data_IF_313766109358
#
_entry.id   IF_313766109358
#
_cell.length_a   1.000
_cell.length_b   1.000
_cell.length_c   1.000
_cell.angle_alpha   90.00
_cell.angle_beta   90.00
_cell.angle_gamma   90.00
#
_symmetry.space_group_name_H-M   'P 1'
#
loop_
_entity.id
_entity.type
_entity.pdbx_description
1 polymer ?
#
# COMPACT_ATOMS: atom_id res chain seq x y z
N UNK A 1 16.61 -10.44 -16.91
CA UNK A 1 17.00 -9.96 -17.22
C UNK A 1 15.78 -9.54 -16.50
N UNK A 2 14.72 -9.28 -15.92
CA UNK A 2 13.93 -8.86 -15.39
C UNK A 2 13.79 -8.56 -14.52
N UNK A 3 14.20 -8.16 -13.71
CA UNK A 3 15.40 -7.72 -12.80
C UNK A 3 14.06 -6.36 -12.68
N UNK A 4 13.46 -5.48 -13.46
CA UNK A 4 12.94 -4.38 -12.80
C UNK A 4 11.23 -4.70 -12.69
N UNK A 5 11.03 -6.23 -13.01
CA UNK A 5 10.05 -6.32 -12.54
C UNK A 5 10.12 -6.70 -11.12
N UNK A 6 11.17 -7.68 -10.60
CA UNK A 6 11.35 -8.01 -9.22
C UNK A 6 11.28 -6.58 -8.25
N UNK A 7 12.17 -5.56 -8.75
CA UNK A 7 12.01 -4.43 -7.89
C UNK A 7 10.34 -3.88 -7.93
N UNK A 8 10.18 -3.80 -8.84
CA UNK A 8 8.02 -3.30 -9.08
C UNK A 8 7.23 -3.90 -7.87
N UNK A 9 7.69 -4.86 -7.93
CA UNK A 9 7.08 -6.35 -7.23
C UNK A 9 7.29 -6.21 -5.58
N UNK A 10 8.34 -5.38 -5.30
CA UNK A 10 9.15 -5.25 -4.11
C UNK A 10 8.39 -4.11 -3.40
N UNK A 11 8.06 -2.85 -4.38
CA UNK A 11 7.73 -1.77 -3.59
C UNK A 11 6.25 -2.09 -3.99
N UNK A 12 5.91 -2.56 -4.78
CA UNK A 12 3.80 -3.16 -4.51
C UNK A 12 3.69 -3.83 -3.05
N UNK A 13 4.62 -5.15 -2.92
CA UNK A 13 4.44 -5.93 -1.96
C UNK A 13 4.54 -5.16 -0.86
N UNK A 14 5.49 -4.08 -0.10
CA UNK A 14 5.91 -3.44 1.20
C UNK A 14 4.17 -2.48 0.89
N UNK A 15 4.50 -1.86 -0.05
CA UNK A 15 2.44 -1.01 0.25
C UNK A 15 1.54 -2.23 0.35
N UNK A 16 1.47 -3.23 0.03
CA UNK A 16 0.56 -3.77 0.14
C UNK A 16 0.58 -4.17 1.84
N UNK A 17 1.66 -4.41 2.29
CA UNK A 17 1.80 -5.45 4.11
C UNK A 17 1.90 -4.24 4.69
N UNK A 18 2.12 -2.72 4.32
CA UNK A 18 2.08 -1.60 5.10
C UNK A 18 0.27 -1.53 5.35
N UNK A 19 -0.42 -1.31 4.55
CA UNK A 19 -1.64 -1.05 4.44
C UNK A 19 -2.18 -2.31 5.21
N UNK A 20 -1.71 -3.33 5.03
CA UNK A 20 -2.45 -4.67 5.99
C UNK A 20 -2.02 -4.16 7.72
N UNK A 21 -0.56 -3.77 7.92
CA UNK A 21 -0.38 -4.07 9.01
C UNK A 21 -1.41 -2.77 9.80
N UNK A 22 -1.60 -1.63 8.94
CA UNK A 22 -2.54 -0.37 9.69
C UNK A 22 -3.55 -0.74 9.55
N UNK A 23 -4.28 -1.50 8.71
CA UNK A 23 -6.06 -2.24 9.04
C UNK A 23 -5.99 -3.06 10.71
N UNK A 24 -4.71 -3.71 10.78
CA UNK A 24 -4.49 -4.73 11.52
C UNK A 24 -4.95 -3.78 12.77
N UNK A 25 -3.52 -2.98 12.88
CA UNK A 25 -3.67 -1.95 14.41
C UNK A 25 -4.43 -1.46 14.84
N UNK A 26 -5.69 -1.44 13.58
CA UNK A 26 -7.09 -0.17 13.94
C UNK A 26 -8.18 -1.11 13.63
N UNK A 27 -8.04 -1.98 13.97
CA UNK A 27 -9.35 -3.72 13.85
C UNK A 27 -10.16 -2.87 12.55
N UNK A 28 -9.81 -2.27 11.53
CA UNK A 28 -10.65 -2.07 10.25
C UNK A 28 -10.30 -2.84 9.43
N UNK A 29 -11.57 -3.16 8.93
CA UNK A 29 -11.53 -3.86 7.50
C UNK A 29 -11.15 -3.67 6.18
N UNK A 30 -10.79 -4.45 5.37
CA UNK A 30 -11.14 -3.54 3.73
C UNK A 30 -12.27 -3.10 3.29
N UNK A 31 -13.39 -3.31 3.71
CA UNK A 31 -14.58 -2.75 3.32
C UNK A 31 -14.89 -1.49 4.07
N UNK A 32 -14.51 -1.53 5.15
CA UNK A 32 -14.68 -0.23 6.06
C UNK A 32 -14.20 0.86 5.70
N UNK A 33 -12.45 0.24 5.17
CA UNK A 33 -11.11 1.87 4.72
C UNK A 33 -12.37 1.96 3.60
N UNK A 34 -12.42 1.01 2.53
CA UNK A 34 -13.33 1.26 1.50
C UNK A 34 -14.50 2.54 1.90
N UNK A 35 -14.96 2.39 2.42
CA UNK A 35 -16.42 3.26 2.95
C UNK A 35 -15.22 4.92 3.36
N UNK A 36 -14.56 4.74 4.41
CA UNK A 36 -13.56 5.86 5.02
C UNK A 36 -12.95 6.70 3.76
N UNK A 37 -12.46 5.59 2.72
CA UNK A 37 -11.89 6.36 2.01
C UNK A 37 -12.26 6.96 0.57
N UNK A 38 -13.86 6.85 0.62
CA UNK A 38 -13.99 6.93 -0.56
C UNK A 38 -14.01 6.32 -2.15
N UNK A 39 -13.47 4.75 -1.95
CA UNK A 39 -12.84 4.00 -3.12
C UNK A 39 -14.03 2.78 -2.95
N UNK A 40 -14.10 2.09 -4.15
CA UNK A 40 -14.64 1.18 -4.08
C UNK A 40 -14.07 -0.40 -2.82
N UNK A 41 -14.65 -1.16 -2.91
CA UNK A 41 -13.79 -2.15 -2.00
C UNK A 41 -13.13 -3.28 -2.91
N UNK A 42 -13.67 -3.05 -3.83
CA UNK A 42 -12.12 -4.24 -4.92
C UNK A 42 -10.91 -3.28 -5.24
N UNK A 43 -10.86 -1.61 -5.49
CA UNK A 43 -10.11 -1.29 -5.37
C UNK A 43 -8.81 -0.97 -4.00
N UNK A 44 -9.63 -1.40 -2.60
CA UNK A 44 -9.02 -1.81 -1.72
C UNK A 44 -8.10 -3.24 -1.64
N UNK A 45 -9.36 -4.27 -2.30
CA UNK A 45 -8.75 -5.41 -1.71
C UNK A 45 -7.58 -5.81 -3.05
N UNK A 46 -7.68 -4.70 -4.17
CA UNK A 46 -6.45 -4.99 -5.34
C UNK A 46 -5.17 -4.73 -4.75
N UNK A 47 -5.46 -3.29 -3.83
CA UNK A 47 -3.97 -2.46 -3.07
C UNK A 47 -3.68 -3.48 -2.22
N UNK A 48 -4.23 -4.29 -1.61
CA UNK A 48 -3.80 -5.04 -0.41
C UNK A 48 -3.15 -6.65 -0.94
N UNK A 49 -3.87 -7.19 -2.52
CA UNK A 49 -3.13 -8.42 -2.99
C UNK A 49 -1.45 -7.66 -3.97
N UNK A 50 -0.87 -8.54 -3.18
CA UNK A 50 0.51 -8.79 -3.45
C UNK A 50 0.75 -9.20 -5.02
N UNK A 51 -0.20 -9.84 -5.53
CA UNK A 51 -0.15 -10.20 -6.86
C UNK A 51 -0.29 -9.36 -8.00
N UNK A 52 -1.14 -8.13 -7.59
CA UNK A 52 -1.73 -6.79 -8.42
C UNK A 52 -0.31 -5.68 -8.56
N UNK A 53 0.17 -6.13 -9.63
CA UNK A 53 1.46 -5.16 -10.46
C UNK A 53 1.84 -2.84 -9.61
N UNK A 54 0.61 -3.18 -9.50
CA UNK A 54 0.72 -1.68 -9.66
C UNK A 54 -0.36 -1.07 -8.68
N UNK A 55 0.18 0.30 -8.19
CA UNK A 55 -1.01 1.12 -7.51
C UNK A 55 -0.72 2.27 -7.37
N UNK A 56 -1.58 3.12 -7.77
CA UNK A 56 -1.37 4.76 -8.12
C UNK A 56 -0.98 5.65 -6.63
N UNK A 57 -0.17 6.46 -6.92
CA UNK A 57 0.02 7.33 -5.23
C UNK A 57 -1.59 7.76 -5.30
N UNK A 58 -2.40 8.66 -6.08
CA UNK A 58 -3.73 9.25 -5.47
C UNK A 58 -4.26 8.07 -4.85
N UNK A 59 -4.93 7.06 -5.19
CA UNK A 59 -4.93 6.04 -4.11
C UNK A 59 -4.43 5.41 -2.86
N UNK A 60 -3.00 5.23 -3.15
CA UNK A 60 -2.50 5.64 -1.20
C UNK A 60 -3.35 6.78 -0.70
N UNK A 61 -2.89 7.93 -1.39
CA UNK A 61 -3.29 9.16 -0.57
C UNK A 61 -4.72 8.83 0.02
N UNK A 62 -5.70 8.37 -1.04
CA UNK A 62 -6.81 8.32 -0.34
C UNK A 62 -7.30 7.31 0.86
N UNK A 63 -6.25 6.00 0.80
CA UNK A 63 -6.55 5.29 1.55
C UNK A 63 -5.62 5.42 2.78
N UNK A 64 -4.90 6.37 2.99
CA UNK A 64 -3.99 7.07 4.29
C UNK A 64 -5.20 8.33 4.80
N UNK A 65 -5.72 9.12 3.82
CA UNK A 65 -7.40 9.67 4.48
C UNK A 65 -7.95 8.93 5.02
N UNK A 66 -8.32 7.97 4.48
CA UNK A 66 -9.48 6.61 5.26
C UNK A 66 -8.94 6.52 6.71
N UNK A 67 -7.64 5.96 6.76
CA UNK A 67 -6.63 5.77 7.79
C UNK A 67 -6.77 7.09 8.62
N UNK A 68 -6.83 8.27 8.29
CA UNK A 68 -6.29 9.35 8.93
C UNK A 68 -5.08 9.20 9.38
N UNK A 69 -4.18 9.17 8.29
CA UNK A 69 -2.59 9.37 8.42
C UNK A 69 -2.15 10.22 7.52
N UNK A 70 -0.86 10.84 7.28
CA UNK A 70 -0.29 11.75 6.32
C UNK A 70 0.51 10.26 5.13
N UNK A 71 1.34 10.79 4.11
CA UNK A 71 1.99 9.71 3.36
C UNK A 71 3.22 9.91 4.23
N UNK A 72 3.32 10.93 4.32
CA UNK A 72 5.03 10.87 5.23
C UNK A 72 4.63 9.48 6.65
N UNK A 73 3.79 8.95 7.42
CA UNK A 73 3.37 8.59 8.16
C UNK A 73 3.47 7.20 7.30
N UNK A 74 2.75 7.30 6.27
CA UNK A 74 2.85 5.57 5.89
C UNK A 74 3.75 5.26 5.62
N UNK A 75 5.06 6.24 4.53
CA UNK A 75 6.23 5.68 4.06
C UNK A 75 7.34 5.82 5.02
N UNK A 76 6.60 6.34 6.72
CA UNK A 76 7.75 5.94 7.52
C UNK A 76 7.93 4.85 7.82
N UNK A 77 8.43 3.62 7.56
CA UNK A 77 8.06 2.26 7.95
C UNK A 77 9.51 1.49 7.95
N UNK A 78 10.13 0.55 8.58
CA UNK A 78 11.35 -0.11 7.54
C UNK A 78 11.21 -0.86 6.61
N UNK A 79 10.08 -1.45 6.06
CA UNK A 79 9.82 -1.95 5.27
C UNK A 79 9.98 -1.48 4.43
N UNK A 80 10.10 -0.01 4.27
CA UNK A 80 10.20 0.86 2.60
C UNK A 80 11.54 0.88 2.57
N UNK A 81 12.43 1.00 3.83
CA UNK A 81 13.95 1.43 3.77
C UNK A 81 14.65 0.08 3.72
N UNK A 82 14.07 -0.95 3.84
CA UNK A 82 14.46 -2.42 3.52
C UNK A 82 14.57 -2.72 1.90
N UNK A 83 13.91 -1.91 1.02
CA UNK A 83 13.92 -2.11 -0.10
C UNK A 83 15.62 -1.73 -1.04
N UNK A 84 15.61 -2.43 -1.94
CA UNK A 84 17.06 -1.84 -2.49
C UNK A 84 16.58 -0.71 -3.38
N UNK A 85 17.69 -0.17 -4.01
CA UNK A 85 17.73 0.88 -4.43
C UNK A 85 17.32 0.67 -6.24
N UNK A 86 16.25 1.08 -6.88
CA UNK A 86 16.29 0.49 -8.18
C UNK A 86 17.55 0.99 -9.05
N UNK A 87 17.71 2.27 -9.05
CA UNK A 87 19.13 2.66 -9.99
C UNK A 87 20.16 3.09 -9.01
N UNK A 88 21.23 2.47 -9.52
CA UNK A 88 22.42 2.50 -9.13
C UNK A 88 23.60 3.57 -9.38
#
# INVERSE_FOLDING_TARGET
MILATDEDTKVKDAVALRFKELCEERNISPNALAVRSGVTPSTVYSTLDSSQQSVTVPTVKKLCDGLGITLVDFFNASIFTAIDQEIR
#
